data_IF_584529977190
#
_entry.id   IF_584529977190
#
_cell.length_a   1.000
_cell.length_b   1.000
_cell.length_c   1.000
_cell.angle_alpha   90.00
_cell.angle_beta   90.00
_cell.angle_gamma   90.00
#
_symmetry.space_group_name_H-M   'P 1'
#
loop_
_entity.id
_entity.type
_entity.pdbx_description
1 polymer ?
#
# COMPACT_ATOMS: atom_id res chain seq x y z
N UNK A 1 -30.59 6.86 -0.28
CA UNK A 1 -29.62 5.91 -0.12
C UNK A 1 -28.52 6.34 1.38
N UNK A 2 -28.61 5.59 2.38
CA UNK A 2 -28.34 5.42 3.58
C UNK A 2 -26.76 5.03 3.97
N UNK A 3 -25.90 6.07 4.26
CA UNK A 3 -24.69 5.05 4.49
C UNK A 3 -24.07 5.41 6.24
N UNK A 4 -22.84 4.30 5.97
CA UNK A 4 -22.52 4.03 7.49
C UNK A 4 -21.26 3.60 7.70
N UNK A 5 -20.89 4.30 8.70
CA UNK A 5 -18.98 3.93 9.13
C UNK A 5 -18.62 3.43 10.15
N UNK A 6 -18.13 2.37 10.38
CA UNK A 6 -17.82 1.31 11.77
C UNK A 6 -16.89 1.41 11.45
N UNK A 7 -16.16 1.66 12.77
CA UNK A 7 -14.65 1.21 12.89
C UNK A 7 -14.47 -0.22 13.85
N UNK A 8 -13.40 -0.64 12.98
CA UNK A 8 -13.27 -2.48 13.28
C UNK A 8 -12.13 -2.89 13.90
N UNK A 9 -11.94 -3.29 14.96
CA UNK A 9 -10.67 -3.80 15.34
C UNK A 9 -9.83 -4.71 14.30
N UNK A 10 -8.56 -4.65 14.24
CA UNK A 10 -7.64 -5.44 12.95
C UNK A 10 -8.17 -6.76 12.55
N UNK A 11 -8.01 -7.58 14.05
CA UNK A 11 -8.38 -8.82 14.31
C UNK A 11 -9.66 -9.37 14.01
N UNK A 12 -10.39 -8.16 13.43
CA UNK A 12 -11.88 -8.66 13.11
C UNK A 12 -12.20 -8.40 12.11
N UNK A 13 -11.37 -7.61 11.15
CA UNK A 13 -11.41 -7.14 10.44
C UNK A 13 -11.87 -8.46 8.78
N UNK A 14 -10.79 -9.38 8.54
CA UNK A 14 -11.20 -10.26 7.97
C UNK A 14 -12.51 -11.09 8.13
N UNK A 15 -12.68 -11.27 9.03
CA UNK A 15 -14.51 -11.97 9.90
C UNK A 15 -15.44 -11.16 9.17
N UNK A 16 -15.60 -9.62 9.58
CA UNK A 16 -16.68 -8.97 8.76
C UNK A 16 -16.66 -8.37 7.57
N UNK A 17 -15.58 -8.78 7.04
CA UNK A 17 -15.77 -8.39 5.27
C UNK A 17 -16.42 -9.69 4.63
N UNK A 18 -15.68 -11.47 5.43
CA UNK A 18 -16.52 -12.17 4.89
C UNK A 18 -17.95 -12.01 5.13
N UNK A 19 -18.33 -11.78 6.43
CA UNK A 19 -19.65 -11.13 6.95
C UNK A 19 -20.91 -10.42 5.54
N UNK A 20 -20.38 -9.24 5.44
CA UNK A 20 -20.36 -8.46 4.76
C UNK A 20 -20.76 -9.15 3.19
N UNK A 21 -19.74 -9.76 2.77
CA UNK A 21 -19.92 -10.86 1.57
C UNK A 21 -20.69 -11.54 1.32
N UNK A 22 -21.27 -12.17 2.11
CA UNK A 22 -22.35 -13.39 2.42
C UNK A 22 -23.46 -12.11 2.63
N UNK A 23 -23.66 -11.58 3.45
CA UNK A 23 -25.11 -10.93 3.45
C UNK A 23 -25.30 -9.92 1.91
N UNK A 24 -24.56 -9.77 1.40
CA UNK A 24 -24.51 -9.22 -0.40
C UNK A 24 -24.33 -7.41 0.17
N UNK A 25 -23.90 -7.18 0.85
CA UNK A 25 -23.53 -5.42 1.19
C UNK A 25 -21.67 -4.96 0.34
N UNK A 26 -21.76 -4.07 -0.07
CA UNK A 26 -21.10 -3.51 -1.33
C UNK A 26 -20.10 -2.84 -0.36
N UNK A 27 -19.00 -3.28 0.48
CA UNK A 27 -17.72 -2.53 0.89
C UNK A 27 -17.22 -1.47 -0.37
N UNK A 28 -16.84 -0.53 0.42
CA UNK A 28 -15.96 0.78 -0.41
C UNK A 28 -14.62 0.65 0.60
N UNK A 29 -13.84 0.22 -0.35
CA UNK A 29 -12.63 0.55 0.47
C UNK A 29 -12.20 1.57 0.12
N UNK A 30 -11.91 2.92 0.95
CA UNK A 30 -11.34 4.34 1.19
C UNK A 30 -9.68 3.38 1.10
N UNK A 31 -8.90 3.06 0.19
CA UNK A 31 -7.74 3.09 0.26
C UNK A 31 -7.07 4.41 1.10
N UNK A 32 -6.80 5.06 1.97
CA UNK A 32 -5.89 5.78 1.79
C UNK A 32 -5.11 6.36 1.20
N UNK A 33 -4.99 7.66 0.26
CA UNK A 33 -4.49 7.18 -1.28
C UNK A 33 -2.35 7.56 -0.30
N UNK A 34 -2.11 7.81 1.00
CA UNK A 34 -0.75 8.23 1.06
C UNK A 34 -0.31 6.49 0.74
N UNK A 35 -0.78 4.92 0.95
CA UNK A 35 0.15 4.01 0.64
C UNK A 35 -0.14 4.11 -0.35
N UNK A 36 -0.52 4.34 -2.10
CA UNK A 36 -0.18 4.32 -3.37
C UNK A 36 1.11 5.36 -3.19
N UNK A 37 1.27 5.96 -3.05
CA UNK A 37 2.65 7.00 -3.01
C UNK A 37 3.53 5.87 -2.33
N UNK A 38 3.40 5.76 -1.23
CA UNK A 38 4.80 4.70 -0.17
C UNK A 38 5.14 3.54 -1.41
N UNK A 39 3.79 2.76 -2.13
CA UNK A 39 4.00 1.48 -2.63
C UNK A 39 4.75 1.82 -4.00
N UNK A 40 4.85 3.38 -4.91
CA UNK A 40 5.26 3.47 -6.05
C UNK A 40 6.87 3.93 -5.60
N UNK A 41 7.20 4.87 -4.26
CA UNK A 41 8.45 4.90 -3.86
C UNK A 41 9.04 3.43 -3.55
N UNK A 42 8.89 2.29 -3.27
CA UNK A 42 9.60 0.98 -2.88
C UNK A 42 9.45 0.35 -4.08
N UNK A 43 8.83 0.64 -5.12
CA UNK A 43 8.58 -0.09 -6.78
C UNK A 43 9.76 0.49 -7.19
N UNK A 44 10.17 1.97 -7.14
CA UNK A 44 11.22 2.62 -8.17
C UNK A 44 12.60 2.35 -7.13
N UNK A 45 13.18 2.19 -5.89
CA UNK A 45 13.60 1.42 -5.28
C UNK A 45 14.15 0.34 -5.90
N UNK A 46 13.23 -0.85 -5.51
CA UNK A 46 13.77 -1.93 -5.89
C UNK A 46 13.60 -1.72 -7.63
N UNK A 47 13.53 -1.24 -8.21
CA UNK A 47 13.68 -0.98 -9.48
C UNK A 47 15.63 -0.44 -9.73
N UNK A 48 16.11 0.60 -9.47
CA UNK A 48 17.34 0.83 -9.16
C UNK A 48 17.95 0.30 -8.42
N UNK A 49 17.85 -0.21 -7.38
CA UNK A 49 18.57 -1.66 -7.01
C UNK A 49 18.90 -2.95 -8.18
N UNK A 50 18.37 -2.82 -8.89
CA UNK A 50 18.31 -3.99 -9.92
C UNK A 50 19.01 -3.07 -10.94
N UNK A 51 19.17 -1.97 -11.00
CA UNK A 51 20.05 -1.32 -12.40
C UNK A 51 21.70 -1.21 -11.98
N UNK A 52 21.24 -0.87 -10.84
CA UNK A 52 23.09 -1.38 -9.71
C UNK A 52 24.07 -2.37 -9.97
N UNK A 53 22.96 -3.26 -10.13
CA UNK A 53 23.56 -4.66 -9.68
C UNK A 53 23.25 -5.23 -11.46
N UNK A 54 22.97 -4.88 -12.20
CA UNK A 54 23.37 -5.09 -13.67
C UNK A 54 24.55 -4.26 -13.95
N UNK A 55 25.03 -3.33 -12.97
CA UNK A 55 26.06 -2.32 -13.85
C UNK A 55 25.80 -1.56 -14.83
N UNK A 56 24.30 -1.48 -14.73
CA UNK A 56 23.95 0.19 -15.74
C UNK A 56 23.94 1.45 -15.32
N UNK A 57 23.28 1.71 -13.81
CA UNK A 57 23.85 2.83 -13.14
C UNK A 57 24.81 2.48 -12.10
N UNK A 58 25.00 3.60 -11.69
CA UNK A 58 25.60 3.92 -10.51
C UNK A 58 25.19 3.91 -9.07
N UNK A 59 25.12 3.47 -7.69
CA UNK A 59 24.65 3.50 -6.64
C UNK A 59 24.63 4.83 -6.19
N UNK A 60 23.39 5.52 -5.57
CA UNK A 60 23.28 6.34 -4.76
C UNK A 60 23.97 6.08 -3.33
N UNK A 61 23.79 7.12 -2.53
CA UNK A 61 24.04 7.09 -0.76
C UNK A 61 22.47 6.24 -0.17
N UNK A 62 22.35 5.32 0.87
CA UNK A 62 21.26 5.47 1.24
C UNK A 62 20.59 6.44 2.46
N UNK A 63 21.54 7.10 2.73
CA UNK A 63 20.99 8.46 3.29
C UNK A 63 19.80 9.70 1.89
N UNK A 64 20.34 9.42 0.70
CA UNK A 64 19.96 10.63 -0.27
C UNK A 64 19.07 9.75 -0.41
N UNK A 65 19.05 8.28 -0.93
CA UNK A 65 17.70 7.22 -1.20
C UNK A 65 16.56 7.66 -0.18
N UNK A 66 16.71 7.77 1.22
CA UNK A 66 16.02 7.79 2.05
C UNK A 66 15.34 8.99 2.59
N UNK A 67 15.70 10.10 1.37
CA UNK A 67 15.68 11.97 1.94
C UNK A 67 14.64 11.78 0.43
N UNK A 68 14.36 10.70 -0.47
CA UNK A 68 13.78 11.11 -1.77
C UNK A 68 12.49 10.34 -1.79
N UNK A 69 12.02 9.59 -0.56
CA UNK A 69 10.94 8.96 -0.40
C UNK A 69 9.80 9.60 0.24
#
# INVERSE_FOLDING_TARGET
MKQITIKIPDNKYSFFLELVKNLGLTVKEETLEGSQEVLNGLEQGFMEVKLIQEGKTKGTPLKEFLDEL
#
